data_IF_739322487816
#
_entry.id   IF_739322487816
#
_cell.length_a   1.000
_cell.length_b   1.000
_cell.length_c   1.000
_cell.angle_alpha   90.00
_cell.angle_beta   90.00
_cell.angle_gamma   90.00
#
_symmetry.space_group_name_H-M   'P 1'
#
loop_
_entity.id
_entity.type
_entity.pdbx_description
1 polymer ?
#
# COMPACT_ATOMS: atom_id res chain seq x y z
N UNK A 1 2.39 -14.78 32.28
CA UNK A 1 3.06 -15.07 31.52
C UNK A 1 3.29 -14.86 30.30
N UNK A 2 2.67 -16.01 29.38
CA UNK A 2 2.59 -15.91 28.33
C UNK A 2 2.37 -14.97 27.38
N UNK A 3 1.06 -14.37 28.02
CA UNK A 3 0.33 -13.40 27.53
C UNK A 3 1.68 -11.80 27.40
N UNK A 4 2.33 -11.77 28.14
CA UNK A 4 2.99 -10.59 28.41
C UNK A 4 4.40 -10.87 27.04
N UNK A 5 4.72 -12.27 26.75
CA UNK A 5 5.84 -12.73 26.10
C UNK A 5 5.37 -12.50 24.51
N UNK A 6 3.94 -12.84 24.09
CA UNK A 6 3.32 -12.88 23.07
C UNK A 6 3.40 -11.08 22.71
N UNK A 7 3.24 -10.43 23.53
CA UNK A 7 2.92 -8.98 23.31
C UNK A 7 4.27 -8.23 22.70
N UNK A 8 4.94 -8.70 23.80
CA UNK A 8 6.75 -8.01 23.07
C UNK A 8 7.40 -8.65 21.99
N UNK A 9 7.09 -9.87 21.90
CA UNK A 9 7.39 -10.56 20.19
C UNK A 9 6.62 -9.90 19.21
N UNK A 10 5.12 -9.67 19.29
CA UNK A 10 4.47 -9.05 18.50
C UNK A 10 5.20 -7.91 17.56
N UNK A 11 5.11 -6.85 19.04
CA UNK A 11 5.88 -5.34 19.16
C UNK A 11 6.99 -5.41 18.07
N UNK A 12 8.23 -6.76 18.19
CA UNK A 12 9.44 -6.84 17.93
C UNK A 12 9.00 -6.59 16.34
N UNK A 13 8.12 -7.66 15.68
CA UNK A 13 8.10 -7.91 14.60
C UNK A 13 7.52 -6.44 13.83
N UNK A 14 6.39 -5.96 14.64
CA UNK A 14 6.06 -4.90 14.00
C UNK A 14 6.83 -3.68 13.83
N UNK A 15 7.62 -3.54 14.49
CA UNK A 15 8.98 -2.75 14.16
C UNK A 15 9.51 -2.94 13.02
N UNK A 16 9.99 -4.29 12.55
CA UNK A 16 10.84 -4.71 11.76
C UNK A 16 10.04 -4.71 10.24
N UNK A 17 8.75 -4.37 10.51
CA UNK A 17 7.55 -4.85 9.43
C UNK A 17 7.61 -3.35 8.94
N UNK A 18 7.56 -2.33 10.13
CA UNK A 18 7.64 -0.52 9.75
C UNK A 18 8.71 -0.45 9.42
N UNK A 19 9.61 -0.93 9.87
CA UNK A 19 11.15 0.13 9.18
C UNK A 19 11.14 -0.31 7.72
N UNK A 20 11.13 -1.58 7.71
CA UNK A 20 11.48 -2.85 6.06
C UNK A 20 10.42 -1.66 5.02
N UNK A 21 8.57 -1.01 5.68
CA UNK A 21 8.06 -0.20 5.21
C UNK A 21 8.03 0.72 4.39
N UNK A 22 8.73 1.61 5.60
CA UNK A 22 9.24 3.06 5.22
C UNK A 22 10.37 2.79 4.49
N UNK A 23 11.43 2.18 4.64
CA UNK A 23 12.97 2.14 3.76
C UNK A 23 12.10 1.90 2.19
N UNK A 24 11.22 1.26 2.05
CA UNK A 24 10.49 0.75 0.60
C UNK A 24 9.91 2.54 -0.20
N UNK A 25 8.71 2.52 1.41
CA UNK A 25 8.64 3.71 0.88
C UNK A 25 9.19 5.47 0.65
N UNK A 26 10.38 5.07 1.36
CA UNK A 26 11.72 6.50 0.89
C UNK A 26 12.11 5.97 -0.38
N UNK A 27 12.07 5.18 -0.84
CA UNK A 27 12.90 4.33 -2.24
C UNK A 27 12.10 4.92 -3.17
N UNK A 28 10.41 4.83 -3.26
CA UNK A 28 8.99 5.05 -3.96
C UNK A 28 9.27 6.57 -4.43
N UNK A 29 9.60 7.12 -3.18
CA UNK A 29 8.99 8.75 -2.99
C UNK A 29 9.64 9.32 -3.47
N UNK A 30 11.34 9.12 -3.20
CA UNK A 30 12.24 9.76 -3.42
C UNK A 30 13.18 9.90 -4.75
N UNK A 31 13.02 8.31 -5.39
CA UNK A 31 13.65 7.77 -6.36
C UNK A 31 12.72 7.15 -7.59
N UNK A 32 12.11 6.39 -6.98
CA UNK A 32 11.11 5.63 -8.15
C UNK A 32 10.27 5.99 -8.62
N UNK A 33 9.38 6.70 -8.23
CA UNK A 33 8.33 7.51 -8.76
C UNK A 33 8.68 8.99 -9.88
N UNK A 34 9.69 9.65 -8.67
CA UNK A 34 9.79 11.28 -10.09
C UNK A 34 10.66 10.43 -10.89
N UNK A 35 11.45 8.79 -10.91
CA UNK A 35 12.37 8.92 -12.57
C UNK A 35 11.56 8.16 -13.55
N UNK A 36 10.15 7.38 -13.15
CA UNK A 36 9.08 7.23 -13.75
C UNK A 36 8.74 6.98 -15.10
N UNK A 37 9.27 7.00 -15.84
CA UNK A 37 9.16 7.72 -17.65
C UNK A 37 8.28 7.23 -18.17
N UNK A 38 7.23 6.11 -18.34
CA UNK A 38 6.64 5.16 -18.46
C UNK A 38 5.26 5.30 -17.75
N UNK A 39 4.29 5.20 -18.39
CA UNK A 39 3.17 4.99 -17.45
C UNK A 39 2.88 4.04 -16.91
N UNK A 40 3.36 2.93 -17.49
CA UNK A 40 3.13 1.37 -16.97
C UNK A 40 3.87 1.62 -15.58
N UNK A 41 5.23 1.91 -15.79
CA UNK A 41 6.23 1.79 -14.66
C UNK A 41 5.77 3.10 -13.63
N UNK A 42 5.22 4.24 -13.59
CA UNK A 42 4.56 4.95 -12.91
C UNK A 42 3.72 3.91 -12.05
N UNK A 43 2.57 3.67 -12.49
CA UNK A 43 1.41 3.15 -12.00
C UNK A 43 1.75 1.75 -10.94
N UNK A 44 3.25 0.97 -11.90
CA UNK A 44 3.38 -0.49 -11.16
C UNK A 44 4.39 0.72 -9.25
N UNK A 45 4.81 1.92 -9.24
CA UNK A 45 5.53 2.20 -8.66
C UNK A 45 4.40 2.92 -7.46
N UNK A 46 3.35 3.25 -8.01
CA UNK A 46 2.48 4.20 -7.42
C UNK A 46 1.81 2.96 -6.81
N UNK A 47 1.33 1.68 -7.52
CA UNK A 47 0.45 0.65 -6.78
C UNK A 47 1.32 -0.22 -5.73
N UNK A 48 2.73 0.04 -5.33
CA UNK A 48 3.59 -0.28 -4.40
C UNK A 48 3.67 0.29 -3.35
N UNK A 49 3.57 1.63 -3.81
CA UNK A 49 3.39 2.72 -2.79
C UNK A 49 2.37 2.53 -2.09
N UNK A 50 0.95 2.26 -2.57
CA UNK A 50 -0.28 1.88 -1.90
C UNK A 50 -0.04 0.74 -1.37
N UNK A 51 0.43 -0.34 -1.94
CA UNK A 51 1.08 -1.70 -0.85
C UNK A 51 1.61 -1.88 0.48
N UNK A 52 2.18 -0.80 0.01
CA UNK A 52 3.35 -0.70 1.39
C UNK A 52 2.70 0.03 2.34
N UNK A 53 1.73 1.40 1.77
CA UNK A 53 0.74 1.99 2.86
C UNK A 53 -0.11 0.78 3.64
N UNK A 54 -0.72 0.13 2.71
CA UNK A 54 -1.74 -0.72 3.08
C UNK A 54 -0.89 -2.19 4.10
N UNK A 55 0.21 -2.19 3.88
CA UNK A 55 0.69 -3.03 5.10
C UNK A 55 0.77 -2.36 6.07
N UNK A 56 1.50 -1.33 6.52
CA UNK A 56 1.21 -0.49 7.40
C UNK A 56 0.10 -0.08 8.10
N UNK A 57 -0.89 0.01 7.64
CA UNK A 57 -2.60 -0.27 8.00
C UNK A 57 -3.21 -1.38 8.65
N UNK A 58 -2.47 -2.43 8.38
CA UNK A 58 -2.82 -3.78 8.71
C UNK A 58 -2.61 -4.23 10.41
N UNK A 59 -1.80 -3.51 10.87
CA UNK A 59 -0.74 -3.65 12.30
C UNK A 59 -1.10 -2.44 12.97
N UNK A 60 -0.96 -1.03 12.57
CA UNK A 60 -1.12 -0.11 13.04
C UNK A 60 -2.24 -0.12 13.53
N UNK A 61 -2.21 0.85 14.72
CA UNK A 61 -3.58 1.33 15.22
C UNK A 61 -4.35 3.00 15.24
N UNK A 62 -5.64 3.06 15.56
CA UNK A 62 -6.11 4.47 16.06
C UNK A 62 -5.65 5.50 14.76
N UNK A 63 -4.81 6.39 15.18
CA UNK A 63 -4.68 7.94 13.90
C UNK A 63 -3.60 7.07 12.87
N UNK A 64 -2.54 6.00 13.28
CA UNK A 64 -1.45 5.53 12.85
C UNK A 64 -2.48 4.84 11.71
N UNK A 65 -3.84 4.08 11.72
CA UNK A 65 -3.99 3.25 11.22
C UNK A 65 -4.79 3.89 9.59
N UNK A 66 -5.64 5.29 10.41
CA UNK A 66 -6.04 6.22 9.74
C UNK A 66 -5.24 6.71 8.57
N UNK A 67 -4.44 7.34 8.93
CA UNK A 67 -2.98 8.01 8.27
C UNK A 67 -2.23 6.84 7.02
N UNK A 68 -2.38 5.64 7.64
CA UNK A 68 -1.96 4.93 6.75
C UNK A 68 -3.02 4.57 5.50
N UNK A 69 -3.82 4.24 5.95
CA UNK A 69 -5.42 4.04 5.24
C UNK A 69 -5.43 5.51 4.08
N UNK A 70 -4.77 6.38 4.23
CA UNK A 70 -5.53 7.66 3.84
C UNK A 70 -4.20 7.68 2.61
N UNK A 71 -2.94 7.76 2.79
CA UNK A 71 -2.09 7.17 1.75
C UNK A 71 -2.18 6.31 0.36
N UNK A 72 -2.95 4.83 1.56
CA UNK A 72 -3.05 3.81 0.73
C UNK A 72 -3.85 4.03 -0.53
N UNK A 73 -5.67 5.31 -0.03
CA UNK A 73 -5.96 5.52 -1.22
C UNK A 73 -6.10 6.37 -1.78
N UNK A 74 -4.84 7.05 -1.82
CA UNK A 74 -4.24 8.53 -2.56
C UNK A 74 -3.05 7.63 -3.15
N UNK A 75 -2.56 6.67 -2.85
CA UNK A 75 -1.44 6.27 -3.92
C UNK A 75 -2.30 5.29 -5.29
N UNK A 76 -3.05 4.16 -4.63
CA UNK A 76 -4.09 3.68 -5.45
C UNK A 76 -4.82 4.25 -6.68
N UNK A 77 -5.38 5.53 -5.90
CA UNK A 77 -6.38 6.44 -7.29
C UNK A 77 -5.34 6.92 -8.36
N UNK A 78 -3.87 7.81 -7.34
CA UNK A 78 -3.40 8.24 -8.61
C UNK A 78 -2.53 6.81 -9.49
N UNK A 79 -2.68 5.70 -8.99
CA UNK A 79 -1.88 4.69 -9.89
C UNK A 79 -3.24 4.40 -10.70
N UNK A 80 -4.50 4.14 -10.15
CA UNK A 80 -6.01 3.80 -11.06
C UNK A 80 -6.32 5.17 -12.50
N UNK A 81 -6.09 6.28 -12.14
CA UNK A 81 -6.44 7.35 -13.09
C UNK A 81 -4.96 7.43 -14.38
N UNK A 82 -4.33 6.83 -13.94
CA UNK A 82 -2.79 6.75 -14.66
C UNK A 82 -3.34 5.46 -15.56
N UNK A 83 -3.59 4.51 -15.15
CA UNK A 83 -3.92 2.78 -15.37
C UNK A 83 -5.23 2.76 -16.22
N UNK A 84 -6.06 3.35 -15.79
CA UNK A 84 -7.15 4.30 -16.82
C UNK A 84 -7.40 4.39 -17.95
N UNK A 85 -6.81 5.21 -18.25
CA UNK A 85 -5.93 6.39 -19.54
C UNK A 85 -5.25 5.17 -20.41
N UNK A 86 -4.28 4.94 -19.76
CA UNK A 86 -2.82 4.60 -20.76
C UNK A 86 -2.76 2.56 -20.72
N UNK A 87 -3.61 2.39 -20.01
CA UNK A 87 -3.02 0.83 -20.25
C UNK A 87 -4.79 0.15 -20.56
N UNK A 88 -4.40 -0.69 -21.47
CA UNK A 88 -5.63 -1.66 -21.65
C UNK A 88 -5.75 -2.37 -20.61
N UNK A 89 -7.54 -2.74 -20.29
CA UNK A 89 -8.02 -3.38 -19.30
C UNK A 89 -7.63 -4.78 -19.13
N UNK A 90 -6.79 -5.25 -19.94
CA UNK A 90 -6.32 -6.72 -19.77
C UNK A 90 -4.94 -6.52 -19.79
N UNK A 91 -4.29 -5.63 -19.32
CA UNK A 91 -2.80 -5.04 -18.75
C UNK A 91 -2.85 -5.87 -17.51
N UNK A 92 -1.93 -6.45 -17.60
CA UNK A 92 -1.92 -7.41 -15.71
C UNK A 92 -1.22 -6.69 -14.46
N UNK A 93 -0.07 -5.29 -15.11
CA UNK A 93 -0.46 -4.69 -13.58
C UNK A 93 -1.49 -4.13 -13.95
N UNK A 94 -2.55 -3.13 -14.76
CA UNK A 94 -4.08 -2.66 -14.21
C UNK A 94 -4.86 -3.72 -13.72
N UNK A 95 -4.91 -5.26 -13.72
CA UNK A 95 -5.57 -6.22 -13.18
C UNK A 95 -5.09 -6.16 -11.21
N UNK A 96 -3.86 -6.63 -11.68
CA UNK A 96 -3.47 -6.39 -10.09
C UNK A 96 -3.24 -5.25 -9.33
N UNK A 97 -3.66 -4.07 -10.06
CA UNK A 97 -3.87 -2.80 -9.08
C UNK A 97 -5.15 -2.97 -8.64
N UNK A 98 -6.13 -3.50 -9.61
CA UNK A 98 -7.82 -3.67 -9.27
C UNK A 98 -7.96 -4.56 -8.22
N UNK A 99 -7.25 -5.83 -8.10
CA UNK A 99 -7.35 -6.80 -7.06
C UNK A 99 -6.75 -6.20 -6.23
N UNK A 100 -5.72 -5.41 -5.89
CA UNK A 100 -5.03 -5.29 -4.59
C UNK A 100 -5.71 -3.53 -3.61
N UNK A 101 -6.67 -3.01 -4.72
CA UNK A 101 -7.55 -2.08 -4.42
C UNK A 101 -8.56 -2.72 -3.60
N UNK A 102 -8.85 -3.50 -4.25
CA UNK A 102 -10.63 -4.33 -3.89
C UNK A 102 -10.07 -4.94 -2.36
N UNK A 103 -9.11 -5.80 -2.01
CA UNK A 103 -8.16 -6.08 -1.35
C UNK A 103 -8.18 -4.99 0.15
N UNK A 104 -7.63 -3.63 -0.40
CA UNK A 104 -7.72 -2.87 0.29
C UNK A 104 -9.04 -2.15 0.75
N UNK A 105 -10.19 -2.31 0.22
CA UNK A 105 -11.61 -1.18 0.60
C UNK A 105 -11.96 -2.71 1.44
N UNK A 106 -11.97 -4.23 1.24
CA UNK A 106 -12.50 -5.22 1.87
C UNK A 106 -11.70 -4.73 3.67
N UNK A 107 -10.38 -5.16 3.64
CA UNK A 107 -9.34 -5.48 4.75
C UNK A 107 -9.32 -4.27 5.21
N UNK A 108 -8.78 -2.74 4.98
CA UNK A 108 -8.97 -1.69 5.80
C UNK A 108 -10.06 -0.85 5.93
N UNK A 109 -10.92 -0.75 4.88
CA UNK A 109 -11.88 0.47 4.63
C UNK A 109 -13.22 -0.08 4.88
N UNK A 110 -13.53 -1.41 5.52
CA UNK A 110 -14.74 -2.57 5.88
C UNK A 110 -15.34 -1.69 5.06
N UNK A 111 -15.33 -2.10 3.77
CA UNK A 111 -16.43 -1.67 2.82
C UNK A 111 -16.72 -2.65 1.43
N UNK A 112 -17.25 -3.37 1.70
CA UNK A 112 -17.33 -4.92 0.94
C UNK A 112 -18.06 -4.53 -0.58
N UNK A 113 -18.93 -3.57 -0.37
CA UNK A 113 -19.81 -3.12 -1.39
C UNK A 113 -18.59 -2.31 -2.58
N UNK A 114 -17.85 -1.92 -2.45
CA UNK A 114 -16.37 -1.40 -3.41
C UNK A 114 -15.62 -1.80 -3.26
#
# INVERSE_FOLDING_TARGET
DNVALIKTYRQKIEGELEQTCQSILGLLNDHLVPSAASSESKVFYLKMQGDYYRYLAEFKTSDDKTSAGDETLKAYKAAQDIATTDLASTHPIRLGLALNFSVFYYEILNSPER
#
